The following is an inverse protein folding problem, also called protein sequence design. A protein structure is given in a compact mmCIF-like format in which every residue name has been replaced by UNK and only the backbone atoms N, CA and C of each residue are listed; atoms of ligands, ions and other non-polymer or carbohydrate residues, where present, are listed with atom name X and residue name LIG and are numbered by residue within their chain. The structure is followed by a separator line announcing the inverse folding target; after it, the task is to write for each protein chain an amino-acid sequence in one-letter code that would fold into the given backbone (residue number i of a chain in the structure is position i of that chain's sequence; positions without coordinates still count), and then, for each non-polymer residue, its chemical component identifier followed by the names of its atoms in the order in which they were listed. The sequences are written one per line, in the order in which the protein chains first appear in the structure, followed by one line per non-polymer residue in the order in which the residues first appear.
data_IF_717050101124
#
_entry.id   IF_717050101124
#
_cell.length_a   1.000
_cell.length_b   1.000
_cell.length_c   1.000
_cell.angle_alpha   90.00
_cell.angle_beta   90.00
_cell.angle_gamma   90.00
#
_symmetry.space_group_name_H-M   'P 1'
#
loop_
_entity.id
_entity.type
_entity.pdbx_description
1 polymer ?
#
# COMPACT_ATOMS: atom_id res chain seq x y z
N UNK A 1 1.33 -8.38 -8.60
CA UNK A 1 2.14 -8.15 -9.51
C UNK A 1 3.03 -9.42 -10.08
N UNK A 2 3.53 -9.53 -11.31
CA UNK A 2 4.47 -11.15 -11.32
C UNK A 2 4.70 -11.69 -10.64
N UNK A 3 4.08 -12.92 -10.52
CA UNK A 3 4.74 -13.98 -9.21
C UNK A 3 4.44 -13.57 -8.09
N UNK A 4 3.21 -13.23 -7.60
CA UNK A 4 2.59 -12.20 -6.23
C UNK A 4 1.16 -13.09 -6.32
N UNK A 5 0.55 -13.30 -5.08
CA UNK A 5 -0.72 -13.82 -5.04
C UNK A 5 -1.28 -12.79 -4.91
N UNK A 6 -2.40 -13.25 -5.53
CA UNK A 6 -3.66 -12.27 -5.54
C UNK A 6 -4.52 -11.25 -4.30
N UNK A 7 -4.52 -10.20 -4.17
CA UNK A 7 -4.68 -8.96 -2.91
C UNK A 7 -6.12 -9.56 -2.82
N UNK A 8 -7.06 -9.92 -2.06
CA UNK A 8 -8.53 -11.15 -1.51
C UNK A 8 -8.50 -9.58 -0.87
N UNK A 9 -9.74 -8.72 -0.40
CA UNK A 9 -10.67 -7.77 0.58
C UNK A 9 -11.17 -8.97 1.40
N UNK A 10 -10.86 -8.70 2.56
CA UNK A 10 -11.99 -9.86 3.08
C UNK A 10 -12.89 -9.39 3.33
N UNK A 11 -14.18 -10.25 3.84
CA UNK A 11 -15.22 -10.03 3.49
C UNK A 11 -16.06 -8.72 4.12
N UNK A 12 -16.88 -8.03 3.13
CA UNK A 12 -17.57 -6.63 4.03
C UNK A 12 -16.63 -5.65 3.76
N UNK A 13 -15.48 -5.84 3.32
CA UNK A 13 -14.55 -4.79 3.48
C UNK A 13 -14.15 -3.99 1.80
N UNK A 14 -14.24 -2.82 1.44
CA UNK A 14 -13.88 -2.24 -0.08
C UNK A 14 -13.46 -0.79 0.78
N UNK A 15 -13.05 -0.53 -0.76
CA UNK A 15 -12.69 1.20 -1.02
C UNK A 15 -14.08 2.11 -1.13
N UNK A 16 -13.78 3.27 -0.91
CA UNK A 16 -15.02 4.23 -0.99
C UNK A 16 -14.84 4.84 -2.45
N UNK A 17 -15.39 5.12 -3.23
CA UNK A 17 -14.78 5.90 -4.51
C UNK A 17 -15.96 6.23 -5.07
N UNK A 18 -15.89 7.51 -6.14
CA UNK A 18 -16.81 8.48 -6.68
C UNK A 18 -17.06 9.87 -5.92
N UNK A 19 -18.52 10.21 -6.72
CA UNK A 19 -18.27 11.73 -6.61
C UNK A 19 -18.62 12.09 -4.98
N UNK A 20 -18.80 11.54 -4.08
CA UNK A 20 -18.87 11.71 -2.48
C UNK A 20 -17.92 11.25 -1.65
N UNK A 21 -16.86 11.08 -2.37
CA UNK A 21 -15.71 10.56 -1.86
C UNK A 21 -14.05 11.38 -1.76
N UNK A 22 -12.56 10.65 -1.43
CA UNK A 22 -12.10 11.87 -1.99
C UNK A 22 -11.45 11.04 -3.15
N UNK A 23 -11.94 10.22 -3.80
CA UNK A 23 -11.16 9.61 -4.29
C UNK A 23 -12.28 9.37 -5.95
N UNK A 24 -11.98 9.88 -6.83
CA UNK A 24 -12.67 10.64 -7.92
C UNK A 24 -12.30 9.93 -9.12
N UNK A 25 -11.29 9.73 -9.59
CA UNK A 25 -10.50 8.50 -10.03
C UNK A 25 -9.51 7.42 -9.79
N UNK A 26 -9.72 6.66 -10.94
CA UNK A 26 -8.47 5.15 -11.11
C UNK A 26 -7.76 5.49 -11.81
N UNK A 27 -6.98 5.29 -11.71
CA UNK A 27 -5.40 4.80 -12.48
C UNK A 27 -5.08 3.56 -12.67
N UNK A 28 -4.66 3.30 -13.41
CA UNK A 28 -3.89 1.85 -13.90
C UNK A 28 -2.56 2.00 -13.89
N UNK A 29 -1.48 1.70 -13.35
CA UNK A 29 0.04 1.86 -13.90
C UNK A 29 0.27 0.05 -14.31
N UNK A 30 0.37 0.20 -15.11
CA UNK A 30 1.28 -0.93 -15.66
C UNK A 30 2.53 -1.38 -16.24
N UNK A 31 2.88 -2.27 -15.97
CA UNK A 31 4.46 -2.52 -16.04
C UNK A 31 4.57 -3.06 -17.13
N UNK A 32 5.06 -2.81 -18.31
CA UNK A 32 5.72 -4.16 -18.88
C UNK A 32 7.33 -4.28 -19.28
N UNK A 33 7.84 -5.40 -18.68
CA UNK A 33 9.50 -5.57 -18.89
C UNK A 33 10.14 -5.35 -20.05
N UNK A 34 9.16 -5.35 -20.98
CA UNK A 34 9.65 -5.52 -22.60
C UNK A 34 8.83 -4.71 -22.93
N UNK A 35 8.68 -4.33 -24.41
CA UNK A 35 7.61 -3.57 -25.15
C UNK A 35 6.86 -3.72 -24.99
N UNK A 36 5.64 -2.86 -25.23
CA UNK A 36 3.91 -3.07 -25.13
C UNK A 36 3.80 -3.92 -26.19
N UNK A 37 2.94 -4.85 -26.17
CA UNK A 37 2.16 -5.68 -27.38
C UNK A 37 1.25 -4.51 -28.28
N UNK A 38 1.27 -4.73 -29.60
CA UNK A 38 0.38 -3.89 -30.03
C UNK A 38 -1.32 -3.68 -30.19
N UNK A 39 -1.78 -5.09 -29.43
CA UNK A 39 -3.14 -5.40 -29.23
C UNK A 39 -3.27 -5.34 -27.73
N UNK A 40 -2.40 -4.84 -27.07
CA UNK A 40 -2.44 -5.13 -25.51
C UNK A 40 -3.35 -3.91 -25.05
N UNK A 41 -4.67 -4.86 -24.05
CA UNK A 41 -5.38 -4.69 -23.32
C UNK A 41 -5.19 -4.42 -21.81
N UNK A 42 -4.69 -4.83 -21.36
CA UNK A 42 -4.02 -4.95 -20.19
C UNK A 42 -4.92 -4.09 -19.36
N UNK A 43 -5.50 -5.18 -18.21
CA UNK A 43 -5.82 -3.97 -17.11
C UNK A 43 -6.66 -4.69 -16.14
N UNK A 44 -7.58 -3.85 -14.99
CA UNK A 44 -8.13 -4.37 -14.47
C UNK A 44 -9.48 -4.12 -13.92
N UNK A 45 -10.25 -5.52 -13.41
CA UNK A 45 -11.93 -5.41 -13.44
C UNK A 45 -12.18 -5.09 -11.99
N UNK A 46 -12.95 -3.74 -11.99
CA UNK A 46 -13.49 -3.58 -10.57
C UNK A 46 -15.08 -3.52 -10.55
N UNK A 47 -15.50 -4.99 -8.95
CA UNK A 47 -15.90 -4.60 -8.64
C UNK A 47 -16.80 -3.59 -7.50
N UNK A 48 -17.68 -2.90 -8.27
CA UNK A 48 -17.75 -1.51 -7.62
C UNK A 48 -19.62 -2.09 -6.84
N UNK A 49 -19.84 -1.45 -5.48
CA UNK A 49 -20.86 -2.03 -4.95
C UNK A 49 -21.84 -0.19 -4.87
N UNK A 50 -22.93 -0.18 -5.25
CA UNK A 50 -23.47 1.12 -5.26
C UNK A 50 -23.76 1.74 -3.76
N UNK A 51 -23.82 0.86 -2.83
CA UNK A 51 -24.51 0.89 -1.27
C UNK A 51 -22.91 0.85 -0.63
N UNK A 52 -22.84 1.57 0.70
CA UNK A 52 -21.91 1.09 1.58
C UNK A 52 -21.77 -0.30 2.16
N UNK A 53 -20.14 -0.55 2.35
CA UNK A 53 -19.95 -1.81 2.91
C UNK A 53 -19.68 -1.79 4.20
N UNK A 54 -19.31 -2.83 5.63
CA UNK A 54 -19.49 -2.66 6.55
C UNK A 54 -18.64 -2.01 7.50
N UNK A 55 -17.06 -2.86 6.51
CA UNK A 55 -15.93 -1.81 6.77
C UNK A 55 -14.83 -1.03 5.72
N UNK A 56 -14.59 0.03 6.20
CA UNK A 56 -13.42 0.95 4.89
C UNK A 56 -12.41 0.62 4.89
N UNK A 57 -12.03 0.17 4.10
CA UNK A 57 -10.57 -0.16 3.55
C UNK A 57 -10.07 1.14 3.63
N UNK A 58 -8.54 1.18 3.97
CA UNK A 58 -7.56 2.09 3.82
C UNK A 58 -5.95 1.90 3.64
N UNK A 59 -5.01 2.95 3.26
CA UNK A 59 -3.77 2.61 3.80
C UNK A 59 -3.15 3.61 4.42
N UNK A 60 -2.45 2.82 5.13
CA UNK A 60 -1.35 3.53 5.89
C UNK A 60 0.42 3.36 5.47
N UNK A 61 0.79 4.41 5.08
CA UNK A 61 2.02 4.45 4.11
C UNK A 61 3.29 5.44 5.42
N UNK A 62 4.08 4.33 5.05
CA UNK A 62 5.54 4.99 5.58
C UNK A 62 6.05 5.23 4.48
N UNK A 63 6.76 6.51 4.21
CA UNK A 63 7.85 7.05 3.87
C UNK A 63 8.67 8.03 4.53
N UNK A 64 9.80 7.91 4.33
CA UNK A 64 10.59 9.14 4.74
C UNK A 64 11.82 9.56 3.85
N UNK A 65 11.71 11.03 4.17
CA UNK A 65 13.34 11.49 3.29
C UNK A 65 14.39 10.77 4.08
N UNK A 66 15.58 10.72 3.29
CA UNK A 66 16.98 10.22 3.45
C UNK A 66 17.93 10.55 3.09
N UNK A 67 19.10 9.97 3.41
CA UNK A 67 20.23 10.51 2.65
C UNK A 67 20.83 8.54 2.87
N UNK A 68 21.45 8.14 2.17
CA UNK A 68 22.26 7.03 2.21
C UNK A 68 23.44 6.99 1.43
N UNK A 69 24.93 7.44 3.10
CA UNK A 69 26.19 7.37 2.60
C UNK A 69 26.66 6.49 1.73
N UNK A 70 27.60 6.77 0.82
CA UNK A 70 28.94 6.09 0.21
C UNK A 70 29.16 5.54 0.79
N UNK A 71 29.90 4.10 0.41
CA UNK A 71 30.51 3.01 0.44
C UNK A 71 30.57 2.82 2.29
N UNK A 72 29.27 2.74 2.71
CA UNK A 72 28.59 2.20 3.55
C UNK A 72 27.80 1.13 3.52
N UNK A 73 28.62 -0.37 4.59
CA UNK A 73 28.11 -1.23 4.36
C UNK A 73 26.41 -2.13 4.80
N UNK A 74 26.37 -1.25 5.54
CA UNK A 74 24.29 -1.27 6.42
C UNK A 74 23.52 0.25 7.04
N UNK A 75 22.85 0.75 6.51
CA UNK A 75 22.25 1.99 7.06
C UNK A 75 20.60 1.65 7.57
N UNK A 76 20.40 1.90 8.19
CA UNK A 76 18.74 1.61 8.56
C UNK A 76 18.27 3.19 8.83
N UNK A 77 17.13 3.03 7.81
CA UNK A 77 16.18 4.24 7.65
C UNK A 77 14.84 3.66 8.88
N UNK A 78 14.70 4.61 9.65
CA UNK A 78 13.94 4.48 10.76
C UNK A 78 12.49 5.34 10.36
N UNK A 79 11.63 4.90 10.41
CA UNK A 79 10.44 5.22 10.21
C UNK A 79 9.35 4.86 11.37
N UNK A 80 9.12 6.02 12.11
CA UNK A 80 8.03 6.24 13.01
C UNK A 80 6.67 6.83 13.52
N UNK A 81 5.26 6.23 13.84
CA UNK A 81 4.32 7.49 13.34
C UNK A 81 3.62 6.97 14.97
N UNK A 82 3.01 7.57 15.77
CA UNK A 82 1.89 7.39 16.70
C UNK A 82 0.55 7.37 15.76
N UNK A 83 -0.13 6.17 15.63
CA UNK A 83 -1.28 6.09 15.43
C UNK A 83 -2.67 6.22 16.57
N UNK A 84 -3.48 7.69 16.46
CA UNK A 84 -4.33 8.03 16.91
C UNK A 84 -5.51 8.34 16.02
N UNK A 85 -6.91 7.61 16.43
CA UNK A 85 -8.17 7.59 15.88
C UNK A 85 -9.12 7.16 16.98
N UNK A 86 -10.35 7.38 16.38
CA UNK A 86 -11.79 7.29 16.90
C UNK A 86 -11.88 5.53 16.85
N UNK A 87 -11.25 4.85 15.67
CA UNK A 87 -11.34 3.67 15.58
C UNK A 87 -9.77 2.35 15.12
N UNK A 88 -9.88 1.36 15.80
CA UNK A 88 -8.84 0.54 15.30
C UNK A 88 -9.04 0.26 14.16
N UNK A 89 -7.16 0.27 13.58
CA UNK A 89 -6.97 -0.46 12.03
C UNK A 89 -6.90 -1.96 12.51
N UNK A 90 -7.30 -2.98 11.53
CA UNK A 90 -6.91 -4.25 11.33
C UNK A 90 -5.85 -4.19 10.16
N UNK A 91 -4.52 -4.66 10.33
CA UNK A 91 -3.78 -4.83 9.29
C UNK A 91 -4.39 -6.40 8.38
N UNK A 92 -4.41 -6.22 6.76
CA UNK A 92 -4.72 -7.75 6.65
C UNK A 92 -3.94 -8.02 5.69
N UNK A 93 -2.73 -6.77 5.13
CA UNK A 93 -2.21 -6.83 3.81
C UNK A 93 -1.13 -5.78 3.92
N UNK A 94 0.41 -5.95 3.71
CA UNK A 94 1.46 -5.59 3.42
C UNK A 94 2.03 -5.26 1.86
N UNK A 95 2.51 -4.10 1.52
CA UNK A 95 3.26 -4.14 0.66
C UNK A 95 4.58 -3.16 0.81
N UNK A 96 5.89 -3.91 0.89
CA UNK A 96 7.03 -3.03 0.93
C UNK A 96 7.31 -1.96 -0.74
N UNK A 97 8.29 -0.82 -0.60
CA UNK A 97 9.16 -0.68 -1.70
C UNK A 97 10.07 -0.43 -1.76
N UNK A 98 10.94 -0.53 -2.48
CA UNK A 98 12.40 -0.11 -2.78
C UNK A 98 13.04 -0.02 -3.95
N UNK A 99 14.18 1.03 -4.02
CA UNK A 99 14.81 0.53 -4.87
C UNK A 99 15.83 -0.85 -4.83
N UNK A 100 17.01 -0.34 -5.79
CA UNK A 100 17.97 -1.48 -5.73
C UNK A 100 19.32 -1.44 -4.92
N UNK A 101 19.06 -0.73 -3.53
CA UNK A 101 19.78 -0.79 -2.10
C UNK A 101 19.36 -1.42 -1.16
N UNK A 102 17.69 -1.21 -1.20
CA UNK A 102 17.10 -1.96 -0.61
C UNK A 102 17.43 -3.84 0.32
N UNK A 103 17.46 -4.15 1.44
CA UNK A 103 17.41 -5.52 1.59
C UNK A 103 16.66 -5.60 2.36
N UNK A 104 15.98 -5.02 3.51
CA UNK A 104 15.10 -6.05 4.30
C UNK A 104 14.44 -4.83 4.62
N UNK A 105 13.01 -4.91 4.96
CA UNK A 105 11.67 -3.82 5.00
C UNK A 105 10.83 -4.87 6.06
N UNK A 106 10.96 -3.99 7.40
CA UNK A 106 9.84 -4.48 8.55
C UNK A 106 9.14 -3.66 9.45
N UNK A 107 8.28 -3.95 9.83
CA UNK A 107 7.51 -3.29 10.87
C UNK A 107 7.25 -4.05 12.16
N UNK A 108 7.31 -3.33 12.70
CA UNK A 108 6.86 -3.54 14.29
C UNK A 108 6.31 -2.75 15.02
N UNK A 109 4.98 -3.31 15.91
CA UNK A 109 4.30 -2.56 16.55
C UNK A 109 4.51 -1.67 17.89
N UNK A 110 5.35 -0.97 18.00
CA UNK A 110 5.71 0.10 19.40
C UNK A 110 4.33 -0.08 20.49
N UNK A 111 3.85 -0.62 21.44
CA UNK A 111 2.60 0.00 22.15
C UNK A 111 3.86 0.87 23.37
N UNK A 112 2.82 2.64 23.08
CA UNK A 112 3.42 3.34 23.82
C UNK A 112 2.91 3.21 25.46
N UNK A 113 3.53 2.23 25.89
CA UNK A 113 3.52 2.41 27.53
C UNK A 113 4.51 3.42 27.67
N UNK A 114 4.52 5.09 27.84
CA UNK A 114 5.18 5.67 29.00
C UNK A 114 4.44 5.17 30.26
N UNK A 115 5.61 4.19 30.75
CA UNK A 115 5.25 4.68 32.44
C UNK A 115 4.81 6.01 32.80
#
# INVERSE_FOLDING_TARGET
GRNAPDLRLPEGVGFSVGQNTGIKYIVAQVHYLTARPEDDHSGVTLLLKPHAVPYAAGLVSFASWFSIPPLTKSHLIKNSCCFKSYQPLTMFAVRVHTHALGRNVYMTRETWNKT
#
